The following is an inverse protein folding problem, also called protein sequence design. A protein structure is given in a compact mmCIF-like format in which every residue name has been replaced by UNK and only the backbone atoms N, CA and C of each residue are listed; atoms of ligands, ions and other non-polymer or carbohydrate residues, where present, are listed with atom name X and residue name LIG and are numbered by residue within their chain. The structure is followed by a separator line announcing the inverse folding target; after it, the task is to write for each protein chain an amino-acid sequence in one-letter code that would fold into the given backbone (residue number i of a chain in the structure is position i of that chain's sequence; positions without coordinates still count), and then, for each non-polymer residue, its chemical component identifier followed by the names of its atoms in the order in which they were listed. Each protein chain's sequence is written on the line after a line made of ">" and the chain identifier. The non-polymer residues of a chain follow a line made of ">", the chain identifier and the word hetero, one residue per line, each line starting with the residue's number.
data_IF_655318701629
#
_entry.id   IF_655318701629
#
_cell.length_a   1.000
_cell.length_b   1.000
_cell.length_c   1.000
_cell.angle_alpha   90.00
_cell.angle_beta   90.00
_cell.angle_gamma   90.00
#
_symmetry.space_group_name_H-M   'P 1'
#
loop_
_entity.id
_entity.type
_entity.pdbx_description
1 polymer ?
#
# COMPACT_ATOMS: atom_id res chain seq x y z
N UNK A 1 -4.94 -6.98 -3.60
CA UNK A 1 -5.00 -5.02 -2.93
C UNK A 1 -4.26 -5.19 -1.66
N UNK A 2 -3.13 -4.71 -2.18
CA UNK A 2 -2.07 -4.92 -0.90
C UNK A 2 -1.78 -2.90 -0.67
N UNK A 3 -2.08 -2.42 1.03
CA UNK A 3 -1.83 -0.87 0.60
C UNK A 3 -0.03 -0.74 0.90
N UNK A 4 0.24 0.52 0.71
CA UNK A 4 1.92 0.70 0.76
C UNK A 4 2.01 1.41 1.37
N UNK A 5 2.61 1.54 2.54
CA UNK A 5 2.91 2.68 3.86
C UNK A 5 1.94 2.70 4.92
N UNK A 6 2.65 1.94 6.09
CA UNK A 6 2.35 2.16 7.21
C UNK A 6 2.38 2.75 8.46
N UNK A 7 2.14 3.54 8.24
CA UNK A 7 2.09 4.95 9.20
C UNK A 7 0.57 5.23 9.71
N UNK A 8 0.77 6.30 10.46
CA UNK A 8 -0.28 6.42 11.47
C UNK A 8 -1.44 6.92 10.33
N UNK A 9 -0.92 8.45 9.74
CA UNK A 9 -1.58 9.02 8.60
C UNK A 9 -2.20 8.60 7.51
N UNK A 10 -2.04 7.21 7.35
CA UNK A 10 -2.42 5.94 6.26
C UNK A 10 -3.58 5.41 6.71
N UNK A 11 -2.95 4.83 8.10
CA UNK A 11 -4.10 4.45 8.63
C UNK A 11 -5.27 5.08 8.85
N UNK A 12 -5.26 6.33 9.32
CA UNK A 12 -6.28 7.05 9.10
C UNK A 12 -6.98 7.29 8.00
N UNK A 13 -6.36 7.09 7.06
CA UNK A 13 -6.63 7.50 5.80
C UNK A 13 -8.16 6.02 5.11
N UNK A 14 -7.34 4.67 5.56
CA UNK A 14 -7.66 3.69 5.60
C UNK A 14 -9.38 3.52 6.36
N UNK A 15 -9.12 4.17 7.13
CA UNK A 15 -10.33 4.32 8.51
C UNK A 15 -11.25 4.89 7.94
N UNK A 16 -11.11 6.21 7.29
CA UNK A 16 -12.18 7.37 7.23
C UNK A 16 -12.86 6.92 5.85
N UNK A 17 -12.14 5.83 4.88
CA UNK A 17 -12.49 4.92 3.78
C UNK A 17 -13.22 3.56 4.20
N UNK A 18 -13.02 3.41 5.10
CA UNK A 18 -13.67 2.32 6.13
C UNK A 18 -13.43 0.68 5.12
N UNK A 19 -11.82 1.14 4.60
CA UNK A 19 -11.05 0.05 4.20
C UNK A 19 -10.25 -0.81 5.86
N UNK A 20 -10.41 -2.08 5.47
CA UNK A 20 -9.94 -3.02 6.32
C UNK A 20 -9.58 -4.14 5.86
N UNK A 21 -9.12 -5.46 6.41
CA UNK A 21 -8.81 -6.62 6.34
C UNK A 21 -10.03 -7.42 5.14
N UNK A 22 -10.96 -7.14 5.24
CA UNK A 22 -11.67 -7.40 4.65
C UNK A 22 -11.75 -7.35 2.79
N UNK A 23 -10.78 -5.82 2.38
CA UNK A 23 -10.73 -5.48 1.38
C UNK A 23 -9.48 -5.60 1.55
N UNK A 24 -8.69 -5.14 1.65
CA UNK A 24 -6.89 -4.97 1.92
C UNK A 24 -6.38 -6.08 2.04
N UNK A 25 -5.58 -7.20 1.73
CA UNK A 25 -4.61 -8.18 2.11
C UNK A 25 -3.79 -7.78 2.94
N UNK A 26 -2.79 -6.94 2.61
CA UNK A 26 -2.13 -6.35 3.58
C UNK A 26 -1.58 -4.84 3.58
N UNK A 27 -0.38 -4.23 4.20
CA UNK A 27 0.16 -3.65 3.85
C UNK A 27 1.65 -3.49 4.07
N UNK A 28 2.35 -3.03 3.03
CA UNK A 28 3.51 -2.79 2.69
C UNK A 28 4.25 -1.67 3.75
N UNK A 29 5.43 -2.25 4.39
CA UNK A 29 6.39 -1.19 4.48
C UNK A 29 7.89 -1.39 4.81
N UNK A 30 8.58 -0.40 4.70
CA UNK A 30 10.44 -0.68 4.45
C UNK A 30 10.93 -0.66 6.13
N UNK A 31 10.15 -0.29 7.00
CA UNK A 31 10.30 -0.11 8.37
C UNK A 31 10.27 -1.42 8.90
N UNK A 32 11.47 -2.87 9.14
CA UNK A 32 10.94 -3.49 9.46
C UNK A 32 10.78 -4.00 11.22
N UNK A 33 11.12 -2.99 11.63
CA UNK A 33 10.55 -2.57 13.75
C UNK A 33 8.33 -2.86 13.04
N UNK A 34 8.21 -2.49 12.21
CA UNK A 34 6.54 -2.96 12.03
C UNK A 34 5.59 -4.07 11.56
N UNK A 35 7.05 -4.54 10.82
CA UNK A 35 6.80 -6.08 10.49
C UNK A 35 6.40 -7.12 11.10
N UNK A 36 5.29 -7.68 10.82
CA UNK A 36 4.58 -8.79 11.79
C UNK A 36 3.49 -8.21 12.97
N UNK A 37 3.39 -6.95 12.68
CA UNK A 37 2.65 -6.13 13.84
C UNK A 37 1.02 -5.69 12.95
N UNK A 38 0.03 -5.61 13.38
CA UNK A 38 -1.46 -5.19 12.60
C UNK A 38 -1.87 -4.02 12.64
N UNK A 39 -2.26 -3.09 11.81
CA UNK A 39 -2.59 -1.83 11.96
C UNK A 39 -3.80 -1.70 12.93
N UNK A 40 -3.97 -0.38 14.05
CA UNK A 40 -5.09 -0.28 14.95
C UNK A 40 -6.45 -0.29 13.88
N UNK A 41 -7.72 -0.68 14.00
CA UNK A 41 -8.64 -0.80 13.86
C UNK A 41 -8.99 -1.01 11.82
N UNK A 42 -7.59 -1.43 11.84
CA UNK A 42 -8.54 -1.90 10.14
C UNK A 42 -7.93 -2.82 10.33
N UNK A 43 -7.02 -3.29 11.35
CA UNK A 43 -6.63 -4.99 11.42
C UNK A 43 -5.84 -5.80 10.26
N UNK A 44 -5.04 -4.70 9.45
CA UNK A 44 -4.08 -5.13 7.85
C UNK A 44 -2.26 -5.94 8.91
N UNK A 45 -2.44 -7.02 8.29
CA UNK A 45 -0.67 -7.21 8.78
C UNK A 45 0.04 -6.37 7.88
N UNK A 46 1.21 -6.10 8.50
CA UNK A 46 2.49 -4.83 8.08
C UNK A 46 3.60 -6.36 7.76
N UNK A 47 3.86 -6.18 6.31
CA UNK A 47 4.56 -7.13 5.81
C UNK A 47 6.03 -6.20 4.95
N UNK A 48 6.75 -6.89 4.81
CA UNK A 48 7.95 -6.30 3.75
C UNK A 48 7.27 -5.70 2.59
N UNK A 49 7.93 -4.88 1.87
CA UNK A 49 7.81 -4.70 0.18
C UNK A 49 7.96 -5.67 -0.29
N UNK A 50 9.27 -6.72 -0.27
CA UNK A 50 9.75 -7.68 -0.64
C UNK A 50 8.52 -8.77 -0.69
N UNK A 51 7.98 -9.20 0.29
CA UNK A 51 7.63 -9.90 0.44
C UNK A 51 5.93 -9.70 0.21
N UNK A 52 5.44 -8.45 0.11
CA UNK A 52 4.39 -7.53 -0.70
C UNK A 52 4.70 -7.90 -2.20
N UNK A 53 5.47 -7.75 -2.82
CA UNK A 53 5.75 -8.14 -4.34
C UNK A 53 5.73 -9.21 -4.33
N UNK A 54 6.58 -10.41 -3.68
CA UNK A 54 6.33 -12.17 -3.78
C UNK A 54 5.11 -12.58 -3.88
N UNK A 55 3.78 -11.72 -3.32
CA UNK A 55 2.72 -12.07 -3.60
C UNK A 55 1.41 -11.43 -4.91
N UNK A 56 2.27 -10.84 -5.63
CA UNK A 56 1.77 -10.61 -6.86
C UNK A 56 0.59 -9.78 -6.52
N UNK A 57 0.76 -8.59 -5.71
CA UNK A 57 -0.84 -8.19 -5.94
C UNK A 57 -1.00 -7.27 -7.05
N UNK A 58 -2.58 -7.11 -7.33
CA UNK A 58 -2.48 -6.27 -8.54
C UNK A 58 -2.77 -5.08 -8.49
N UNK A 59 -2.66 -4.95 -7.40
CA UNK A 59 -2.83 -3.09 -6.90
C UNK A 59 -2.19 -2.99 -5.56
N UNK A 60 -1.74 -1.53 -5.80
CA UNK A 60 -0.53 -0.88 -4.55
C UNK A 60 -1.78 0.39 -4.12
N UNK A 61 -2.62 0.34 -2.95
CA UNK A 61 -2.81 1.62 -2.51
C UNK A 61 -1.91 2.07 -2.11
N UNK A 62 -2.01 3.71 -2.66
CA UNK A 62 -0.64 4.23 -2.15
C UNK A 62 -1.54 5.33 -1.12
N UNK A 63 -0.73 5.07 -0.23
CA UNK A 63 -1.50 6.14 1.33
C UNK A 63 -0.15 7.16 1.36
N UNK A 64 1.20 6.99 1.15
CA UNK A 64 2.06 8.52 1.31
C UNK A 64 2.11 8.99 -0.25
N UNK A 65 1.34 9.86 -0.43
CA UNK A 65 0.86 9.97 -2.02
C UNK A 65 1.55 11.40 -2.22
N UNK A 66 2.69 11.65 -1.14
CA UNK A 66 3.74 12.95 -1.37
C UNK A 66 5.09 12.54 -1.74
N UNK A 67 5.33 11.19 -1.50
CA UNK A 67 6.18 10.02 -1.63
C UNK A 67 5.60 9.37 -3.38
N UNK A 68 4.73 9.76 -4.50
CA UNK A 68 4.32 8.98 -5.02
C UNK A 68 5.55 8.29 -6.45
N UNK A 69 6.20 9.73 -6.90
CA UNK A 69 7.27 9.49 -7.90
C UNK A 69 8.53 8.40 -7.29
N UNK A 70 8.97 8.85 -6.08
CA UNK A 70 9.93 7.80 -5.61
C UNK A 70 9.32 6.05 -5.75
N UNK A 71 7.76 5.84 -4.93
CA UNK A 71 7.79 4.91 -4.92
C UNK A 71 7.21 4.68 -6.77
N UNK A 72 7.39 5.04 -7.58
CA UNK A 72 6.82 4.47 -9.01
C UNK A 72 8.22 4.18 -9.42
N UNK A 73 9.58 4.51 -9.21
CA UNK A 73 11.16 4.54 -9.41
C UNK A 73 10.93 2.96 -8.81
N UNK A 74 10.56 3.10 -7.53
CA UNK A 74 11.31 1.76 -6.79
C UNK A 74 9.61 0.61 -7.25
N UNK A 75 9.37 0.65 -7.95
CA UNK A 75 8.17 -0.21 -8.32
C UNK A 75 8.22 -0.64 -9.60
N UNK A 76 8.47 0.02 -10.84
CA UNK A 76 8.82 -0.23 -11.81
C UNK A 76 8.48 -1.63 -12.65
N UNK A 77 8.97 -2.75 -11.66
CA UNK A 77 8.80 -4.09 -12.11
C UNK A 77 7.28 -4.55 -11.63
N UNK A 78 6.90 -4.20 -10.80
CA UNK A 78 5.69 -4.31 -10.26
C UNK A 78 4.42 -3.78 -11.90
N UNK A 79 4.95 -2.08 -11.83
CA UNK A 79 4.22 -2.04 -13.35
C UNK A 79 4.48 -3.13 -14.61
N UNK A 80 5.72 -3.06 -14.58
CA UNK A 80 5.98 -3.74 -15.83
C UNK A 80 5.45 -5.31 -15.99
N UNK A 81 4.57 -5.60 -15.09
CA UNK A 81 4.22 -6.78 -14.78
C UNK A 81 2.43 -6.68 -14.68
N UNK A 82 1.73 -5.21 -15.10
CA UNK A 82 0.66 -5.08 -15.39
C UNK A 82 0.13 -4.55 -13.71
N UNK A 83 1.10 -4.23 -12.88
CA UNK A 83 0.28 -3.88 -11.70
C UNK A 83 -0.08 -2.74 -11.88
N UNK A 84 -0.83 -2.04 -10.74
CA UNK A 84 -1.36 -0.65 -10.85
C UNK A 84 -1.53 0.33 -9.80
N UNK A 85 -0.96 1.35 -9.68
CA UNK A 85 -1.35 2.20 -8.01
C UNK A 85 -3.03 2.99 -8.41
N UNK A 86 -3.21 2.22 -7.04
CA UNK A 86 -4.52 3.47 -6.35
C UNK A 86 -4.23 4.37 -5.74
N UNK A 87 -4.24 5.92 -6.26
CA UNK A 87 -4.19 6.69 -5.43
C UNK A 87 -5.36 7.58 -4.73
N UNK A 88 -5.55 7.32 -4.03
CA UNK A 88 -6.66 8.57 -3.66
C UNK A 88 -6.93 9.46 -2.96
N UNK A 89 -5.63 10.22 -2.86
CA UNK A 89 -5.41 11.88 -2.47
C UNK A 89 -4.40 12.35 -2.89
N UNK A 90 -4.33 13.71 -3.46
CA UNK A 90 -5.66 14.41 -3.09
C UNK A 90 -6.43 14.21 -4.17
N UNK A 91 -6.48 13.90 -5.21
CA UNK A 91 -7.29 13.28 -6.41
C UNK A 91 -7.60 11.91 -6.80
N UNK A 92 -8.45 11.14 -6.38
CA UNK A 92 -8.69 9.46 -6.76
C UNK A 92 -7.66 9.44 -8.29
N UNK A 93 -7.00 8.71 -8.20
CA UNK A 93 -6.18 8.26 -9.72
C UNK A 93 -5.49 6.97 -9.36
N UNK A 94 -5.91 6.30 -10.76
CA UNK A 94 -5.23 4.70 -10.86
C UNK A 94 -4.17 4.93 -12.05
N UNK A 95 -2.87 4.62 -11.68
CA UNK A 95 -1.65 4.96 -12.15
C UNK A 95 -0.74 3.77 -12.39
N UNK A 96 -1.17 3.50 -13.71
CA UNK A 96 -0.66 2.50 -14.83
C UNK A 96 0.87 2.69 -15.56
N UNK A 97 1.51 2.06 -16.30
CA UNK A 97 2.83 1.91 -16.47
C UNK A 97 2.86 3.20 -17.76
#
# INVERSE_FOLDING_TARGET
>A
IHAYGASTKGNTILQYYELDDKTIDAIADRNPDKWSRKTIGTNLEIISEEKSRSLKPDYFLILPWHFLEEFREREQEFFKNGGKFIVPLPDFKIIEK
#
